data_IF_647063660541
#
_entry.id   IF_647063660541
#
_cell.length_a   1.000
_cell.length_b   1.000
_cell.length_c   1.000
_cell.angle_alpha   90.00
_cell.angle_beta   90.00
_cell.angle_gamma   90.00
#
_symmetry.space_group_name_H-M   'P 1'
#
loop_
_entity.id
_entity.type
_entity.pdbx_description
1 polymer ?
#
# COMPACT_ATOMS: atom_id res chain seq x y z
N UNK A 1 -21.77 -21.88 15.56
CA UNK A 1 -21.25 -22.11 14.11
C UNK A 1 -21.32 -20.27 13.39
N UNK A 2 -19.56 -19.67 13.56
CA UNK A 2 -19.03 -18.07 13.85
C UNK A 2 -18.35 -18.50 12.51
N UNK A 3 -18.96 -18.08 11.44
CA UNK A 3 -17.67 -17.78 9.80
C UNK A 3 -18.35 -16.87 9.43
N UNK A 4 -19.28 -15.68 9.78
CA UNK A 4 -19.45 -14.82 8.86
C UNK A 4 -18.56 -13.66 9.22
N UNK A 5 -17.72 -13.24 9.93
CA UNK A 5 -16.59 -12.08 10.40
C UNK A 5 -15.58 -12.08 9.51
N UNK A 6 -15.46 -13.24 8.98
CA UNK A 6 -13.82 -13.58 8.20
C UNK A 6 -14.42 -12.98 7.01
N UNK A 7 -14.71 -13.49 6.39
CA UNK A 7 -15.42 -13.11 4.59
C UNK A 7 -16.09 -11.75 4.70
N UNK A 8 -16.31 -11.07 5.65
CA UNK A 8 -17.21 -9.80 5.31
C UNK A 8 -15.36 -8.36 5.45
N UNK A 9 -14.65 -9.23 6.80
CA UNK A 9 -13.48 -8.79 6.86
C UNK A 9 -12.47 -8.32 5.67
N UNK A 10 -12.48 -9.77 4.86
CA UNK A 10 -11.96 -10.08 3.65
C UNK A 10 -12.35 -9.11 2.64
N UNK A 11 -13.62 -8.94 2.37
CA UNK A 11 -14.39 -8.50 0.80
C UNK A 11 -13.97 -7.25 1.66
N UNK A 12 -14.25 -6.19 2.85
CA UNK A 12 -13.52 -5.22 3.17
C UNK A 12 -12.07 -4.29 3.02
N UNK A 13 -11.27 -5.49 3.21
CA UNK A 13 -10.15 -5.25 2.80
C UNK A 13 -9.52 -5.67 1.23
N UNK A 14 -10.30 -6.15 0.77
CA UNK A 14 -9.55 -6.12 -0.72
C UNK A 14 -10.31 -4.77 -1.36
N UNK A 15 -11.55 -4.42 -0.74
CA UNK A 15 -12.42 -3.21 -1.89
C UNK A 15 -11.16 -2.03 -0.90
N UNK A 16 -11.04 -2.33 0.51
CA UNK A 16 -9.75 -0.90 0.60
C UNK A 16 -8.39 -0.48 -0.33
N UNK A 17 -8.33 -2.17 -0.42
CA UNK A 17 -7.04 -1.84 -1.33
C UNK A 17 -7.30 -1.91 -2.78
N UNK A 18 -8.30 -2.17 -3.50
CA UNK A 18 -8.98 -1.72 -4.61
C UNK A 18 -8.54 0.17 -4.85
N UNK A 19 -9.04 0.49 -3.69
CA UNK A 19 -9.51 1.96 -3.49
C UNK A 19 -7.79 2.26 -3.51
N UNK A 20 -7.04 2.08 -2.89
CA UNK A 20 -6.04 2.58 -2.59
C UNK A 20 -5.12 2.39 -3.94
N UNK A 21 -5.25 1.36 -4.61
CA UNK A 21 -4.42 1.26 -6.23
C UNK A 21 -5.33 2.22 -6.82
N UNK A 22 -6.90 2.81 -6.88
CA UNK A 22 -7.24 3.59 -7.64
C UNK A 22 -6.46 5.21 -7.20
N UNK A 23 -6.20 5.01 -5.84
CA UNK A 23 -6.04 6.66 -5.74
C UNK A 23 -4.51 6.62 -5.93
N UNK A 24 -3.63 5.66 -5.72
CA UNK A 24 -2.15 5.89 -5.68
C UNK A 24 -1.21 5.19 -6.51
N UNK A 25 -2.09 4.07 -6.60
CA UNK A 25 -0.89 2.82 -7.21
C UNK A 25 -1.20 2.76 -8.34
N UNK A 26 -2.38 2.91 -9.45
CA UNK A 26 -1.75 3.11 -10.85
C UNK A 26 -0.42 4.29 -11.48
N UNK A 27 -1.10 5.65 -11.08
CA UNK A 27 0.04 6.42 -11.14
C UNK A 27 1.44 6.13 -10.89
N UNK A 28 1.28 5.43 -9.57
CA UNK A 28 2.94 5.63 -8.75
C UNK A 28 3.63 4.35 -9.23
N UNK A 29 2.70 3.12 -9.62
CA UNK A 29 3.54 2.12 -10.46
C UNK A 29 3.96 2.28 -11.89
N UNK A 30 2.66 3.40 -12.66
CA UNK A 30 3.39 3.39 -13.94
C UNK A 30 4.42 4.19 -13.84
N UNK A 31 4.69 5.17 -13.23
CA UNK A 31 5.88 6.16 -12.52
C UNK A 31 7.28 5.37 -12.39
N UNK A 32 7.16 4.61 -11.54
CA UNK A 32 8.31 3.58 -11.35
C UNK A 32 8.68 2.56 -12.16
N UNK A 33 8.16 2.14 -12.99
CA UNK A 33 7.94 1.54 -13.85
C UNK A 33 9.46 2.62 -14.94
N UNK A 34 9.39 3.31 -14.93
CA UNK A 34 9.23 4.41 -16.22
C UNK A 34 10.93 5.44 -15.89
N UNK A 35 10.80 4.47 -14.46
CA UNK A 35 12.23 5.16 -13.36
C UNK A 35 12.55 4.08 -12.90
N UNK A 36 14.18 3.54 -13.17
CA UNK A 36 14.39 2.31 -12.39
C UNK A 36 14.98 2.67 -11.38
N UNK A 37 15.41 3.79 -10.61
CA UNK A 37 15.67 4.39 -9.60
C UNK A 37 14.67 4.40 -8.44
N UNK A 38 13.26 5.02 -8.96
CA UNK A 38 12.15 4.88 -8.20
C UNK A 38 11.66 3.49 -7.68
N UNK A 39 11.72 2.95 -9.12
CA UNK A 39 11.32 1.26 -8.51
C UNK A 39 12.14 0.34 -7.80
N UNK A 40 13.36 0.65 -7.70
CA UNK A 40 14.00 0.27 -6.70
C UNK A 40 13.71 1.03 -5.11
N UNK A 41 13.20 2.06 -5.22
CA UNK A 41 12.72 2.49 -3.95
C UNK A 41 11.33 1.76 -3.35
N UNK A 42 11.02 1.66 -4.67
CA UNK A 42 9.40 1.28 -4.13
C UNK A 42 9.57 -0.38 -3.37
N UNK A 43 10.82 -1.31 -4.47
CA UNK A 43 10.88 -2.40 -3.97
C UNK A 43 11.57 -2.39 -2.57
N UNK A 44 12.39 -1.67 -2.24
CA UNK A 44 12.74 -1.25 -0.65
C UNK A 44 11.49 -1.16 0.54
N UNK A 45 10.54 -0.29 0.16
CA UNK A 45 9.14 -0.24 0.99
C UNK A 45 8.42 -1.43 0.76
N UNK A 46 8.26 -2.42 0.16
CA UNK A 46 7.84 -3.41 -0.03
C UNK A 46 8.67 -4.46 1.11
N UNK A 47 9.88 -4.46 0.91
CA UNK A 47 10.66 -5.65 1.41
C UNK A 47 10.41 -4.89 2.70
N UNK A 48 10.62 -3.83 3.43
CA UNK A 48 10.05 -3.04 4.62
C UNK A 48 9.03 -3.20 5.07
N UNK A 49 7.81 -3.84 4.36
CA UNK A 49 6.61 -3.95 4.40
C UNK A 49 6.38 -5.39 5.14
N UNK A 50 6.94 -6.29 3.78
CA UNK A 50 6.98 -7.64 4.47
C UNK A 50 8.08 -8.35 5.72
N UNK A 51 8.94 -7.22 5.99
CA UNK A 51 9.49 -7.78 7.21
C UNK A 51 8.64 -6.97 8.38
N UNK A 52 8.12 -5.75 8.47
CA UNK A 52 7.34 -5.71 9.33
C UNK A 52 6.30 -6.29 9.28
N UNK A 53 5.62 -6.81 8.83
CA UNK A 53 4.38 -8.23 8.79
C UNK A 53 4.82 -9.58 9.16
N UNK A 54 6.33 -9.93 8.75
CA UNK A 54 6.53 -11.22 9.51
C UNK A 54 6.86 -10.34 10.41
N UNK A 55 7.24 -9.68 11.36
CA UNK A 55 8.05 -9.52 12.57
C UNK A 55 6.36 -9.29 13.76
N UNK A 56 5.33 -9.18 13.06
CA UNK A 56 4.42 -9.27 13.87
C UNK A 56 3.37 -10.17 13.55
N UNK A 57 3.69 -11.27 12.93
CA UNK A 57 3.60 -12.86 13.06
C UNK A 57 2.70 -12.78 11.86
N UNK A 58 2.56 -11.97 10.79
CA UNK A 58 1.15 -11.38 9.73
C UNK A 58 1.99 -11.79 8.67
N UNK A 59 0.87 -12.93 7.69
CA UNK A 59 1.35 -12.94 6.35
C UNK A 59 1.03 -11.98 5.69
N UNK A 60 1.27 -12.06 4.26
CA UNK A 60 1.50 -10.92 3.35
C UNK A 60 -0.11 -11.28 2.41
N UNK A 61 -1.33 -11.10 3.21
CA UNK A 61 -2.56 -11.11 2.85
C UNK A 61 -3.32 -9.61 2.54
N UNK A 62 -4.32 -9.75 2.00
CA UNK A 62 -4.99 -8.41 1.62
C UNK A 62 -5.55 -7.82 2.89
N UNK A 63 -5.87 -8.75 4.15
CA UNK A 63 -6.51 -7.85 5.50
C UNK A 63 -5.30 -7.43 6.44
N UNK A 64 -4.03 -8.09 6.19
CA UNK A 64 -2.57 -7.65 6.48
C UNK A 64 -2.53 -6.63 5.66
N UNK A 65 -2.56 -6.09 4.89
CA UNK A 65 -2.27 -5.10 3.92
C UNK A 65 -2.97 -4.08 3.57
N UNK A 66 -4.28 -4.41 4.07
CA UNK A 66 -4.83 -3.05 4.37
C UNK A 66 -4.90 -2.36 5.36
N UNK A 67 -5.02 -3.09 6.47
CA UNK A 67 -4.46 -2.56 7.87
C UNK A 67 -3.31 -1.86 7.82
N UNK A 68 -2.34 -2.77 7.19
CA UNK A 68 -0.90 -1.28 7.18
C UNK A 68 -0.92 0.07 6.57
N UNK A 69 -1.75 -0.45 5.42
CA UNK A 69 -1.74 1.01 4.48
C UNK A 69 -2.64 1.73 5.57
N UNK A 70 -3.76 1.36 6.02
CA UNK A 70 -4.20 2.01 7.26
C UNK A 70 -3.31 2.83 8.17
N UNK A 71 -2.37 1.93 8.92
CA UNK A 71 -1.51 2.59 9.16
C UNK A 71 -0.83 3.49 8.79
N UNK A 72 -0.13 3.41 7.76
CA UNK A 72 0.63 4.44 7.05
C UNK A 72 -0.53 5.64 7.07
N UNK A 73 -0.76 5.64 6.16
CA UNK A 73 -2.18 6.84 6.32
C UNK A 73 -2.34 7.47 7.69
N UNK A 74 -2.50 6.95 8.31
CA UNK A 74 -2.77 7.47 10.24
C UNK A 74 -1.49 8.10 10.78
N UNK A 75 -0.61 7.45 10.37
CA UNK A 75 0.90 7.99 10.45
C UNK A 75 0.98 8.89 9.67
N UNK A 76 0.67 9.17 8.49
CA UNK A 76 1.18 10.69 7.56
C UNK A 76 0.06 12.01 8.07
N UNK A 77 -0.93 11.33 8.44
CA UNK A 77 -1.94 12.33 9.06
C UNK A 77 -1.36 13.20 10.28
N UNK A 78 -1.34 12.26 11.22
CA UNK A 78 -0.61 12.44 12.20
C UNK A 78 0.69 13.55 12.02
N UNK A 79 1.55 13.35 11.38
CA UNK A 79 2.84 13.76 10.83
C UNK A 79 2.45 15.30 10.40
N UNK A 80 0.96 15.60 9.73
CA UNK A 80 1.05 16.92 9.44
C UNK A 80 1.18 17.06 7.86
N UNK A 81 1.22 15.35 6.95
CA UNK A 81 1.48 15.36 5.69
C UNK A 81 0.06 15.49 5.17
N UNK A 82 -0.14 16.58 4.08
CA UNK A 82 -0.91 16.99 3.51
C UNK A 82 -1.10 15.68 2.00
N UNK A 83 -2.41 15.45 1.63
CA UNK A 83 -3.22 14.59 0.78
C UNK A 83 -2.92 15.27 -0.39
N UNK A 84 -1.65 14.65 -1.49
CA UNK A 84 -1.41 15.68 -2.46
C UNK A 84 -1.95 15.61 -4.20
N UNK A 85 -2.17 16.38 -4.64
CA UNK A 85 -2.98 15.45 -6.18
C UNK A 85 -2.04 14.84 -6.59
N UNK A 86 -2.29 13.67 -6.85
CA UNK A 86 -1.26 12.51 -7.37
C UNK A 86 -1.84 12.79 -8.77
N UNK A 87 -2.68 13.35 -9.76
CA UNK A 87 -2.13 13.61 -10.71
C UNK A 87 -1.09 14.83 -11.56
N UNK A 88 -0.58 15.23 -10.49
CA UNK A 88 0.37 16.57 -10.87
C UNK A 88 1.86 15.97 -9.54
N UNK A 89 1.60 14.60 -9.26
CA UNK A 89 3.17 14.69 -8.43
C UNK A 89 4.43 14.07 -8.70
N UNK A 90 5.13 14.71 -8.86
CA UNK A 90 6.23 14.43 -9.27
C UNK A 90 7.26 12.87 -8.08
N UNK A 91 6.56 11.79 -8.51
CA UNK A 91 6.77 10.52 -7.92
C UNK A 91 8.38 10.52 -7.75
N UNK A 92 9.29 10.72 -7.98
CA UNK A 92 10.71 11.01 -7.63
C UNK A 92 10.83 12.07 -6.30
N UNK A 93 10.21 12.69 -6.07
CA UNK A 93 10.13 13.52 -4.92
C UNK A 93 9.19 13.46 -4.03
N UNK A 94 8.11 11.95 -4.25
CA UNK A 94 6.74 11.53 -3.25
C UNK A 94 7.77 11.10 -1.91
N UNK A 95 6.70 11.62 -0.59
CA UNK A 95 7.15 11.67 0.28
C UNK A 95 7.37 9.77 0.78
N UNK A 96 7.56 9.45 1.61
CA UNK A 96 8.20 8.08 1.85
C UNK A 96 6.64 7.47 2.51
N UNK A 97 5.75 8.32 2.71
CA UNK A 97 4.22 7.36 3.33
C UNK A 97 3.38 7.06 1.50
N UNK A 98 3.10 7.92 0.52
CA UNK A 98 3.19 7.18 -0.37
C UNK A 98 3.57 6.40 -1.21
N UNK A 99 5.23 6.70 -1.58
CA UNK A 99 6.30 5.75 -1.50
C UNK A 99 5.42 4.32 -1.06
N UNK A 100 5.67 4.41 0.48
CA UNK A 100 5.02 3.05 1.08
C UNK A 100 3.64 2.20 0.45
N UNK A 101 2.57 3.40 0.49
CA UNK A 101 1.24 3.13 0.07
C UNK A 101 1.35 2.52 -1.54
N UNK A 102 2.45 2.74 -2.38
CA UNK A 102 2.64 2.44 -3.63
C UNK A 102 3.38 0.52 -3.78
N UNK A 103 4.11 0.38 -2.49
CA UNK A 103 4.55 -0.90 -2.48
C UNK A 103 4.06 -1.63 -2.08
N UNK A 104 2.53 -1.25 -1.40
CA UNK A 104 1.50 -2.26 -1.07
C UNK A 104 0.32 -2.49 -1.94
N UNK A 105 0.41 -1.43 -2.67
CA UNK A 105 -0.22 -1.71 -4.09
C UNK A 105 0.19 -2.89 -4.88
N UNK A 106 1.62 -2.91 -5.17
CA UNK A 106 2.80 -4.04 -5.58
C UNK A 106 2.99 -5.07 -4.98
N UNK A 107 2.58 -4.92 -3.74
CA UNK A 107 2.23 -6.73 -2.75
C UNK A 107 0.86 -7.43 -3.38
N UNK A 108 -0.16 -6.23 -3.29
CA UNK A 108 -1.37 -6.64 -2.96
C UNK A 108 -1.58 -7.44 -4.53
N UNK A 109 -0.94 -6.20 -5.97
CA UNK A 109 -1.10 -7.01 -7.25
C UNK A 109 -0.20 -8.44 -7.91
N UNK A 110 1.32 -8.27 -7.10
CA UNK A 110 1.56 -9.70 -7.16
C UNK A 110 1.48 -10.66 -5.96
N UNK A 111 0.46 -10.87 -5.10
CA UNK A 111 -0.61 -11.83 -4.24
C UNK A 111 -1.85 -11.92 -4.67
N UNK A 112 -2.33 -11.35 -5.49
CA UNK A 112 -3.68 -11.74 -5.85
C UNK A 112 -4.61 -11.24 -5.07
N UNK A 113 -4.41 -10.10 -4.01
CA UNK A 113 -4.72 -9.79 -2.67
C UNK A 113 -6.07 -8.80 -3.09
N UNK A 114 -6.82 -8.41 -4.39
CA UNK A 114 -8.10 -7.98 -4.75
C UNK A 114 -8.99 -8.87 -4.89
#
# INVERSE_FOLDING_TARGET
MSEPSSAVDLESAQSALDQLMAQVGVDGLVAAIQRPGLLAVVDQHAAAVRDSLASAGRPVDAVSLARYATLVTSIAHRSGYAVPDVTTLDWSRADWYLLRLVAICALADAGDCF
#
